data_IF_517479188499
#
_entry.id   IF_517479188499
#
_cell.length_a   1.000
_cell.length_b   1.000
_cell.length_c   1.000
_cell.angle_alpha   90.00
_cell.angle_beta   90.00
_cell.angle_gamma   90.00
#
_symmetry.space_group_name_H-M   'P 1'
#
loop_
_entity.id
_entity.type
_entity.pdbx_description
1 polymer ?
#
# COMPACT_ATOMS: atom_id res chain seq x y z
N UNK A 1 -25.02 -1.01 0.83
CA UNK A 1 -24.87 -2.03 1.82
C UNK A 1 -23.69 -3.10 1.37
N UNK A 2 -23.90 -4.00 -0.03
CA UNK A 2 -22.77 -4.42 -1.03
C UNK A 2 -21.39 -3.85 -0.90
N UNK A 3 -21.56 -2.03 -1.30
CA UNK A 3 -19.96 -1.98 -1.76
C UNK A 3 -19.25 -1.91 0.01
N UNK A 4 -19.89 -2.03 1.23
CA UNK A 4 -19.22 -1.51 2.68
C UNK A 4 -18.60 -2.95 2.87
N UNK A 5 -19.66 -4.29 2.48
CA UNK A 5 -19.26 -5.54 3.10
C UNK A 5 -17.89 -5.76 1.61
N UNK A 6 -17.69 -5.55 0.84
CA UNK A 6 -16.52 -5.62 0.03
C UNK A 6 -15.51 -4.82 0.18
N UNK A 7 -15.83 -3.30 0.84
CA UNK A 7 -14.57 -2.89 1.18
C UNK A 7 -14.19 -3.22 2.58
N UNK A 8 -14.68 -3.96 3.39
CA UNK A 8 -14.59 -4.46 4.80
C UNK A 8 -13.63 -5.92 4.93
N UNK A 9 -14.02 -6.57 3.81
CA UNK A 9 -13.83 -7.49 3.39
C UNK A 9 -12.20 -7.90 3.02
N UNK A 10 -12.04 -6.61 1.98
CA UNK A 10 -10.80 -6.73 0.94
C UNK A 10 -9.19 -5.72 1.73
N UNK A 11 -10.72 -4.39 2.75
CA UNK A 11 -9.29 -3.73 3.50
C UNK A 11 -8.95 -4.45 4.54
N UNK A 12 -9.95 -4.49 5.67
CA UNK A 12 -9.34 -4.86 7.07
C UNK A 12 -8.96 -6.10 7.14
N UNK A 13 -9.96 -6.96 6.70
CA UNK A 13 -9.93 -8.29 6.68
C UNK A 13 -9.03 -9.14 6.12
N UNK A 14 -9.12 -8.97 4.60
CA UNK A 14 -7.75 -9.39 4.13
C UNK A 14 -6.73 -9.33 3.74
N UNK A 15 -6.83 -7.59 3.52
CA UNK A 15 -5.81 -6.64 3.76
C UNK A 15 -4.78 -7.04 4.56
N UNK A 16 -5.54 -6.62 6.02
CA UNK A 16 -4.50 -6.42 7.31
C UNK A 16 -4.03 -8.01 8.10
N UNK A 17 -4.68 -8.70 7.50
CA UNK A 17 -4.55 -10.61 8.24
C UNK A 17 -3.74 -10.80 7.17
N UNK A 18 -3.70 -10.72 6.14
CA UNK A 18 -2.26 -10.72 4.99
C UNK A 18 -0.64 -10.30 5.40
N UNK A 19 -0.98 -8.42 5.65
CA UNK A 19 0.04 -8.06 6.03
C UNK A 19 0.82 -8.94 7.30
N UNK A 20 -0.14 -8.75 8.57
CA UNK A 20 0.39 -9.36 9.69
C UNK A 20 0.67 -10.72 9.31
N UNK A 21 0.30 -11.82 8.71
CA UNK A 21 0.96 -12.98 8.14
C UNK A 21 2.35 -12.63 7.47
N UNK A 22 2.61 -11.94 6.62
CA UNK A 22 3.83 -11.55 6.04
C UNK A 22 4.74 -11.00 7.07
N UNK A 23 4.69 -10.18 8.33
CA UNK A 23 5.71 -9.55 9.49
C UNK A 23 5.86 -10.77 9.97
N UNK A 24 4.99 -11.84 9.93
CA UNK A 24 5.55 -13.25 11.19
C UNK A 24 6.04 -14.17 10.05
N UNK A 25 5.75 -14.15 8.42
CA UNK A 25 6.79 -15.56 7.98
C UNK A 25 7.84 -14.50 7.05
N UNK A 26 8.26 -13.32 7.17
CA UNK A 26 9.13 -12.57 6.13
C UNK A 26 9.97 -12.01 6.82
N UNK A 27 11.12 -11.50 6.51
CA UNK A 27 11.56 -10.32 7.28
C UNK A 27 11.39 -9.58 7.34
N UNK A 28 11.12 -8.66 8.44
CA UNK A 28 10.47 -7.46 9.10
C UNK A 28 11.27 -6.29 8.11
N UNK A 29 11.89 -6.50 7.51
CA UNK A 29 12.38 -5.46 6.58
C UNK A 29 11.48 -5.66 5.12
N UNK A 30 11.46 -6.78 4.74
CA UNK A 30 10.84 -6.85 3.22
C UNK A 30 9.17 -6.70 3.33
N UNK A 31 9.17 -7.02 5.09
CA UNK A 31 7.19 -6.99 5.22
C UNK A 31 7.08 -5.41 4.67
N UNK A 32 8.16 -4.71 5.61
CA UNK A 32 8.08 -3.25 5.75
C UNK A 32 8.14 -2.31 4.61
N UNK A 33 8.74 -2.78 3.32
CA UNK A 33 9.05 -2.49 2.26
C UNK A 33 7.65 -2.18 1.41
N UNK A 34 7.26 -3.79 1.25
CA UNK A 34 5.94 -4.31 0.74
C UNK A 34 4.79 -3.48 1.61
N UNK A 35 4.99 -2.96 2.33
CA UNK A 35 3.59 -2.07 2.78
C UNK A 35 3.92 -0.98 2.38
N UNK A 36 5.03 0.24 2.43
CA UNK A 36 5.46 1.27 2.00
C UNK A 36 5.32 1.41 0.21
N UNK A 37 5.39 0.25 -0.41
CA UNK A 37 4.78 0.03 -1.68
C UNK A 37 3.28 0.74 -2.12
N UNK A 38 2.47 0.34 -0.90
CA UNK A 38 0.94 0.74 -0.76
C UNK A 38 0.36 2.08 -1.68
N UNK A 39 1.21 3.13 -1.11
CA UNK A 39 0.81 4.20 -1.76
C UNK A 39 0.77 4.31 -3.90
N UNK A 40 1.96 3.67 -4.07
CA UNK A 40 1.87 3.65 -5.47
C UNK A 40 0.83 2.57 -6.17
N UNK A 41 0.78 1.31 -5.21
CA UNK A 41 -0.86 0.68 -5.40
C UNK A 41 -2.15 1.13 -5.23
N UNK A 42 -1.58 2.03 -4.81
CA UNK A 42 -3.32 2.83 -4.51
C UNK A 42 -3.28 4.17 -5.63
N UNK A 43 -2.60 5.00 -6.02
CA UNK A 43 -2.19 5.97 -6.85
C UNK A 43 -2.36 5.33 -8.45
N UNK A 44 -1.69 4.04 -8.60
CA UNK A 44 -2.19 3.71 -10.10
C UNK A 44 -3.29 3.28 -10.61
N UNK A 45 -4.35 2.24 -9.75
CA UNK A 45 -5.72 1.78 -9.97
C UNK A 45 -6.59 3.22 -10.18
N UNK A 46 -6.39 4.17 -8.93
CA UNK A 46 -7.10 5.58 -9.13
C UNK A 46 -6.75 6.55 -9.99
N UNK A 47 -5.50 6.44 -10.29
CA UNK A 47 -5.38 7.13 -11.62
C UNK A 47 -6.23 6.50 -13.18
N UNK A 48 -6.37 5.23 -13.38
CA UNK A 48 -6.54 4.11 -14.33
C UNK A 48 -8.39 4.10 -14.00
N UNK A 49 -8.88 3.83 -12.82
CA UNK A 49 -10.54 3.78 -13.11
C UNK A 49 -11.06 5.18 -12.23
N UNK A 50 -10.29 6.29 -11.83
CA UNK A 50 -11.23 7.24 -11.76
C UNK A 50 -10.80 8.77 -12.64
N UNK A 51 -9.66 8.06 -13.61
CA UNK A 51 -9.29 9.19 -14.59
C UNK A 51 -8.74 10.78 -13.75
N UNK A 52 -8.09 10.11 -12.33
CA UNK A 52 -7.12 11.56 -11.94
C UNK A 52 -6.76 12.16 -12.33
N UNK A 53 -5.77 13.25 -12.69
CA UNK A 53 -4.76 14.00 -12.71
C UNK A 53 -3.66 13.64 -11.38
N UNK A 54 -2.93 12.57 -11.73
CA UNK A 54 -2.19 12.12 -10.59
C UNK A 54 -0.93 13.76 -10.51
N UNK A 55 -1.37 14.01 -9.45
CA UNK A 55 -0.42 15.49 -9.06
C UNK A 55 1.10 14.67 -8.53
N UNK A 56 1.45 16.08 -8.93
CA UNK A 56 3.32 16.35 -8.26
C UNK A 56 3.81 15.51 -6.58
N UNK A 57 2.48 16.26 -5.88
CA UNK A 57 2.37 15.65 -4.48
C UNK A 57 2.54 14.12 -4.18
N UNK A 58 1.72 13.67 -4.69
CA UNK A 58 1.37 12.21 -4.58
C UNK A 58 2.47 11.50 -4.99
N UNK A 59 3.24 11.81 -6.24
CA UNK A 59 4.49 11.56 -6.96
C UNK A 59 5.79 11.55 -5.67
N UNK A 60 5.97 12.55 -5.16
CA UNK A 60 6.44 13.13 -4.07
C UNK A 60 6.29 12.00 -2.66
N UNK A 61 5.33 12.12 -2.16
CA UNK A 61 4.95 11.33 -0.97
C UNK A 61 4.87 9.91 -1.36
N UNK A 62 4.65 9.43 -2.46
CA UNK A 62 5.14 8.01 -3.02
C UNK A 62 6.71 7.67 -2.81
N UNK A 63 7.73 8.27 -3.56
CA UNK A 63 9.01 8.77 -3.45
C UNK A 63 9.21 9.04 -2.21
N UNK A 64 9.06 9.56 -1.35
CA UNK A 64 9.45 9.42 0.16
C UNK A 64 8.57 8.44 0.98
N UNK A 65 8.16 8.19 0.81
CA UNK A 65 7.78 6.77 1.16
C UNK A 65 8.20 5.55 0.90
N UNK A 66 9.02 5.20 0.06
CA UNK A 66 10.01 4.45 -0.82
C UNK A 66 11.11 4.40 -0.22
N UNK A 67 11.52 5.47 -0.08
CA UNK A 67 13.07 6.10 0.12
C UNK A 67 12.80 6.07 1.50
N UNK A 68 12.02 6.08 2.56
CA UNK A 68 12.02 6.06 3.80
C UNK A 68 11.82 4.01 4.64
N UNK A 69 11.08 3.68 3.50
CA UNK A 69 11.14 1.90 4.01
C UNK A 69 12.41 1.69 3.41
N UNK A 70 13.48 1.98 2.14
CA UNK A 70 14.14 1.09 2.37
C UNK A 70 15.12 1.50 3.15
N UNK A 71 15.29 2.76 4.12
CA UNK A 71 16.23 2.69 5.20
C UNK A 71 16.20 1.47 6.73
N UNK A 72 15.18 0.65 6.56
CA UNK A 72 14.98 -0.38 6.77
C UNK A 72 15.95 -1.58 7.10
N UNK A 73 16.49 -1.49 5.72
CA UNK A 73 17.38 -2.00 5.22
C UNK A 73 18.72 -1.93 5.05
N UNK A 74 18.76 -0.79 4.80
CA UNK A 74 20.44 -0.36 5.51
C UNK A 74 20.97 -0.63 7.06
#
# INVERSE_FOLDING_TARGET
MKSITLGAVFGPFVGVTLSLYAVQHTHTGIAATLMALVPIFIIVPSAIMFNEKITARQVIGAVISIAGASIFFL
#
